data_IF_820835857799
#
_entry.id   IF_820835857799
#
_cell.length_a   1.000
_cell.length_b   1.000
_cell.length_c   1.000
_cell.angle_alpha   90.00
_cell.angle_beta   90.00
_cell.angle_gamma   90.00
#
_symmetry.space_group_name_H-M   'P 1'
#
loop_
_entity.id
_entity.type
_entity.pdbx_description
1 polymer ?
#
# COMPACT_ATOMS: atom_id res chain seq x y z
N UNK A 1 8.23 -8.16 -41.97
CA UNK A 1 7.25 -8.50 -41.12
C UNK A 1 6.09 -7.80 -41.70
N UNK A 2 5.02 -8.14 -41.32
CA UNK A 2 4.01 -7.93 -42.23
C UNK A 2 3.40 -6.55 -41.27
N UNK A 3 2.60 -5.76 -42.60
CA UNK A 3 2.26 -4.61 -41.74
C UNK A 3 1.37 -4.41 -40.94
N UNK A 4 0.51 -5.84 -41.65
CA UNK A 4 -0.95 -5.85 -40.63
C UNK A 4 -0.58 -6.78 -38.92
N UNK A 5 0.58 -7.70 -38.79
CA UNK A 5 1.29 -8.45 -37.82
C UNK A 5 1.30 -6.79 -37.02
N UNK A 6 2.55 -5.90 -37.38
CA UNK A 6 2.58 -4.78 -36.81
C UNK A 6 1.40 -4.32 -35.90
N UNK A 7 0.56 -3.76 -36.93
CA UNK A 7 -0.75 -3.09 -36.00
C UNK A 7 -1.36 -3.61 -35.39
N UNK A 8 -1.40 -4.89 -35.22
CA UNK A 8 -1.94 -5.87 -34.56
C UNK A 8 -1.71 -6.09 -33.13
N UNK A 9 -0.09 -6.21 -33.24
CA UNK A 9 1.12 -5.78 -31.62
C UNK A 9 0.75 -4.71 -31.25
N UNK A 10 0.87 -3.59 -31.78
CA UNK A 10 0.36 -2.15 -31.28
C UNK A 10 -0.90 -2.13 -30.73
N UNK A 11 -1.68 -2.45 -31.24
CA UNK A 11 -3.10 -2.70 -30.68
C UNK A 11 -3.24 -3.42 -29.15
N UNK A 12 -2.67 -4.61 -28.87
CA UNK A 12 -2.55 -5.40 -28.19
C UNK A 12 -1.54 -4.53 -27.14
N UNK A 13 -0.60 -3.69 -27.21
CA UNK A 13 0.42 -3.47 -25.76
C UNK A 13 -0.27 -2.08 -25.58
N UNK A 14 -1.13 -1.12 -26.60
CA UNK A 14 -1.70 0.23 -25.78
C UNK A 14 -3.07 -0.15 -25.24
N UNK A 15 -3.68 -1.39 -25.49
CA UNK A 15 -5.05 -1.80 -24.76
C UNK A 15 -4.24 -2.43 -23.55
N UNK A 16 -3.55 -3.04 -23.07
CA UNK A 16 -2.83 -3.45 -21.74
C UNK A 16 -2.62 -2.67 -21.01
N UNK A 17 -1.83 -1.31 -21.78
CA UNK A 17 -1.47 -0.32 -20.75
C UNK A 17 -2.72 0.55 -20.40
N UNK A 18 -4.22 1.03 -21.12
CA UNK A 18 -4.92 1.20 -20.52
C UNK A 18 -5.72 0.90 -19.68
N UNK A 19 -5.84 -0.87 -19.24
CA UNK A 19 -6.62 -1.63 -18.18
C UNK A 19 -6.12 -1.25 -16.73
N UNK A 20 -4.08 -1.54 -16.81
CA UNK A 20 -3.74 -1.29 -15.64
C UNK A 20 -3.78 0.20 -15.08
N UNK A 21 -4.23 0.98 -15.69
CA UNK A 21 -4.07 2.62 -15.02
C UNK A 21 -5.64 2.79 -14.45
N UNK A 22 -6.46 2.54 -15.04
CA UNK A 22 -7.55 2.97 -15.07
C UNK A 22 -8.41 1.78 -13.50
N UNK A 23 -7.47 1.08 -13.32
CA UNK A 23 -8.00 0.20 -12.45
C UNK A 23 -7.16 0.80 -10.90
N UNK A 24 -5.95 0.97 -11.01
CA UNK A 24 -5.10 2.08 -9.97
C UNK A 24 -5.92 3.54 -10.05
N UNK A 25 -6.54 4.19 -10.38
CA UNK A 25 -7.20 5.02 -10.43
C UNK A 25 -8.69 5.19 -9.52
N UNK A 26 -8.73 4.08 -9.97
CA UNK A 26 -9.95 3.82 -9.51
C UNK A 26 -9.99 3.30 -7.73
N UNK A 27 -9.21 2.40 -7.19
CA UNK A 27 -8.50 1.88 -6.44
C UNK A 27 -7.88 2.73 -5.02
N UNK A 28 -7.41 3.67 -5.77
CA UNK A 28 -7.38 5.41 -4.85
C UNK A 28 -8.43 5.65 -4.96
N UNK A 29 -9.58 6.38 -5.53
CA UNK A 29 -10.61 6.80 -5.23
C UNK A 29 -11.40 5.74 -4.13
N UNK A 30 -11.40 4.77 -4.39
CA UNK A 30 -11.99 3.91 -3.39
C UNK A 30 -11.21 4.37 -1.94
N UNK A 31 -9.71 4.10 -1.98
CA UNK A 31 -9.04 4.54 -0.51
C UNK A 31 -9.35 5.53 -0.07
N UNK A 32 -9.42 6.62 -0.99
CA UNK A 32 -9.38 8.36 -0.31
C UNK A 32 -10.96 8.06 0.41
N UNK A 33 -11.94 7.44 0.19
CA UNK A 33 -13.07 6.53 0.89
C UNK A 33 -13.22 6.77 2.50
N UNK A 34 -11.95 5.75 2.42
CA UNK A 34 -11.65 5.38 4.06
C UNK A 34 -10.98 6.34 4.93
N UNK A 35 -11.12 7.02 6.51
CA UNK A 35 -10.87 7.74 7.14
C UNK A 35 -9.29 7.52 7.25
N UNK A 36 -8.29 8.15 7.11
CA UNK A 36 -6.74 7.94 7.18
C UNK A 36 -6.19 8.89 8.29
N UNK A 37 -5.59 8.33 9.47
CA UNK A 37 -4.63 8.97 10.36
C UNK A 37 -3.28 9.02 10.21
N UNK A 38 -2.84 10.13 9.99
CA UNK A 38 -1.86 10.35 9.35
C UNK A 38 -0.99 11.14 10.67
N UNK A 39 0.47 11.16 10.27
CA UNK A 39 1.47 12.08 11.33
C UNK A 39 1.42 11.40 13.26
N UNK A 40 0.81 9.90 13.38
CA UNK A 40 1.27 9.45 14.28
C UNK A 40 2.40 9.04 14.74
N UNK A 41 3.28 9.58 15.70
CA UNK A 41 4.48 8.98 16.11
C UNK A 41 4.14 8.18 17.28
N UNK A 42 4.15 6.84 16.96
CA UNK A 42 4.46 5.27 18.09
C UNK A 42 5.38 5.64 18.91
N UNK A 43 6.75 5.81 18.25
CA UNK A 43 8.11 5.95 19.16
C UNK A 43 9.20 6.56 18.51
N UNK A 44 9.89 7.75 19.89
CA UNK A 44 11.11 8.38 19.36
C UNK A 44 12.15 7.04 20.31
N UNK A 45 12.92 7.06 19.27
CA UNK A 45 14.25 6.06 19.85
C UNK A 45 15.68 6.69 19.48
N UNK A 46 16.81 6.62 20.31
CA UNK A 46 17.67 6.96 19.57
C UNK A 46 17.84 8.95 18.99
N UNK A 47 16.93 9.39 19.11
CA UNK A 47 16.14 10.95 18.54
C UNK A 47 15.86 10.42 17.34
N UNK A 48 15.32 9.22 16.84
CA UNK A 48 14.53 9.23 16.10
C UNK A 48 13.20 8.63 15.99
N UNK A 49 12.13 9.58 15.42
CA UNK A 49 11.01 9.42 15.04
C UNK A 49 10.63 8.02 14.55
N UNK A 50 9.63 7.41 15.00
CA UNK A 50 9.53 6.46 14.24
C UNK A 50 8.03 6.08 13.91
N UNK A 51 7.18 6.86 12.60
CA UNK A 51 5.91 7.53 12.49
C UNK A 51 4.90 6.21 12.06
N UNK A 52 3.41 6.21 12.34
CA UNK A 52 2.88 5.07 12.16
C UNK A 52 1.67 6.09 11.39
N UNK A 53 0.60 5.32 10.18
CA UNK A 53 -0.25 5.85 9.70
C UNK A 53 -1.25 4.62 9.63
N UNK A 54 -2.56 4.77 9.84
CA UNK A 54 -4.01 4.21 10.12
C UNK A 54 -4.95 4.20 9.27
N UNK A 55 -5.24 3.40 8.47
CA UNK A 55 -6.31 3.20 7.72
C UNK A 55 -7.51 3.09 8.62
N UNK A 56 -8.90 3.06 8.91
CA UNK A 56 -10.03 3.26 9.40
C UNK A 56 -11.47 2.89 8.31
N UNK A 57 -11.57 1.29 8.38
CA UNK A 57 -12.50 0.81 7.98
C UNK A 57 -14.39 2.16 8.35
N UNK A 58 -15.27 1.66 7.90
CA UNK A 58 -16.83 2.43 8.00
C UNK A 58 -16.83 3.03 9.31
N UNK A 59 -17.08 4.37 10.05
CA UNK A 59 -17.29 4.53 11.68
C UNK A 59 -18.71 3.73 11.76
N UNK A 60 -19.54 3.02 11.47
CA UNK A 60 -20.58 2.32 11.92
C UNK A 60 -20.44 1.31 12.23
N UNK A 61 -19.25 0.45 11.53
CA UNK A 61 -18.56 -0.50 12.58
C UNK A 61 -18.90 -1.08 13.77
N UNK A 62 -19.40 -2.33 14.29
CA UNK A 62 -18.94 -2.72 15.70
C UNK A 62 -18.05 -2.79 16.30
N UNK A 63 -17.54 -1.72 17.53
CA UNK A 63 -16.63 -1.91 18.43
C UNK A 63 -16.33 -3.06 19.56
N UNK A 64 -15.28 -3.29 19.67
CA UNK A 64 -14.09 -3.26 19.30
C UNK A 64 -13.81 -4.01 18.30
N UNK A 65 -12.90 -3.34 16.86
CA UNK A 65 -12.71 -4.32 15.83
C UNK A 65 -11.68 -4.70 15.47
N UNK A 66 -10.98 -5.89 14.65
CA UNK A 66 -10.12 -6.52 14.10
C UNK A 66 -8.82 -5.26 13.95
N UNK A 67 -7.61 -5.41 13.98
CA UNK A 67 -6.55 -5.18 13.61
C UNK A 67 -5.72 -5.51 12.54
N UNK A 68 -4.85 -5.40 11.44
CA UNK A 68 -3.94 -5.58 10.89
C UNK A 68 -2.61 -4.42 10.88
N UNK A 69 -1.69 -5.04 11.30
CA UNK A 69 -0.60 -4.15 11.29
C UNK A 69 0.86 -5.01 10.31
N UNK A 70 0.61 -3.81 9.38
CA UNK A 70 1.80 -4.17 8.18
C UNK A 70 3.00 -3.29 8.40
N UNK A 71 4.21 -4.40 8.44
CA UNK A 71 5.35 -4.19 8.53
C UNK A 71 6.51 -3.91 7.13
N UNK A 72 6.50 -3.01 6.59
CA UNK A 72 7.00 -3.01 4.88
C UNK A 72 8.30 -3.46 4.93
N UNK A 73 8.30 -3.99 3.97
CA UNK A 73 9.47 -5.00 2.95
C UNK A 73 10.46 -4.17 3.06
N UNK A 74 11.68 -4.52 2.26
CA UNK A 74 13.17 -3.82 1.86
C UNK A 74 13.66 -4.22 2.43
N UNK A 75 14.17 -5.49 2.75
CA UNK A 75 15.41 -5.91 3.38
C UNK A 75 15.90 -5.37 4.34
N UNK A 76 14.93 -4.76 5.37
CA UNK A 76 15.69 -4.01 6.84
C UNK A 76 16.40 -2.81 6.24
N UNK A 77 16.86 -2.31 5.21
CA UNK A 77 17.80 -1.50 5.08
C UNK A 77 16.59 -0.16 3.98
N UNK A 78 15.60 -1.01 3.53
CA UNK A 78 14.69 0.52 3.25
C UNK A 78 13.49 -0.11 3.28
N UNK A 79 12.43 1.12 2.61
CA UNK A 79 11.32 1.04 3.33
C UNK A 79 10.26 2.22 3.95
N UNK A 80 9.54 2.53 4.18
CA UNK A 80 8.41 3.31 4.44
C UNK A 80 6.80 2.60 4.76
N UNK A 81 6.20 3.48 6.09
CA UNK A 81 4.76 3.62 5.89
C UNK A 81 4.07 3.09 4.84
N UNK A 82 4.51 3.93 4.05
CA UNK A 82 3.68 4.05 2.60
C UNK A 82 3.68 2.87 1.47
N UNK A 83 4.89 2.01 2.10
CA UNK A 83 4.78 0.74 1.28
C UNK A 83 3.05 0.13 1.07
N UNK A 84 2.38 -0.05 2.15
CA UNK A 84 0.85 -0.32 1.91
C UNK A 84 0.35 -0.03 0.55
N UNK A 85 0.31 1.02 0.18
CA UNK A 85 -0.46 1.39 -0.85
C UNK A 85 0.08 1.13 -2.60
N UNK A 86 1.70 0.29 -2.50
CA UNK A 86 1.83 -0.27 -3.36
C UNK A 86 0.90 -1.54 -3.90
N UNK A 87 0.94 -1.45 -5.65
CA UNK A 87 0.27 -2.29 -6.13
C UNK A 87 -0.58 -3.74 -5.87
N UNK A 88 1.32 -4.14 -5.29
CA UNK A 88 1.32 -5.86 -4.68
C UNK A 88 0.28 -5.89 -3.20
N UNK A 89 -0.03 -5.18 -2.45
CA UNK A 89 -0.82 -5.09 -1.55
C UNK A 89 -2.32 -4.19 -1.34
N UNK A 90 -2.04 -2.99 -2.16
CA UNK A 90 -3.50 -2.03 -1.91
C UNK A 90 -4.62 -2.86 -2.13
N UNK A 91 -5.02 -3.73 -2.82
CA UNK A 91 -6.35 -4.72 -2.90
C UNK A 91 -6.27 -5.39 -2.02
N UNK A 92 -5.72 -5.82 -0.88
CA UNK A 92 -5.25 -6.55 0.67
C UNK A 92 -6.01 -5.50 1.14
N UNK A 93 -5.44 -4.32 1.37
CA UNK A 93 -6.05 -3.37 2.04
C UNK A 93 -7.27 -2.96 1.93
N UNK A 94 -7.68 -2.64 0.33
CA UNK A 94 -8.89 -2.70 0.54
C UNK A 94 -10.04 -3.48 0.86
N UNK A 95 -9.29 -4.72 0.78
CA UNK A 95 -10.22 -5.57 0.64
C UNK A 95 -10.46 -5.79 2.93
N UNK A 96 -9.35 -5.72 3.48
CA UNK A 96 -9.62 -5.23 5.25
C UNK A 96 -10.36 -4.70 5.62
N UNK A 97 -10.13 -3.10 4.91
CA UNK A 97 -11.04 -2.06 5.48
C UNK A 97 -12.45 -2.11 5.12
N UNK A 98 -12.61 -2.78 3.53
CA UNK A 98 -14.00 -3.22 3.54
C UNK A 98 -14.49 -4.47 4.37
N UNK A 99 -13.91 -5.28 5.10
CA UNK A 99 -14.65 -6.25 5.59
C UNK A 99 -14.24 -5.60 7.32
N UNK A 100 -14.09 -4.84 7.33
CA UNK A 100 -14.12 -3.95 8.59
C UNK A 100 -13.17 -4.09 9.70
N UNK A 101 -11.48 -4.27 9.48
CA UNK A 101 -10.02 -4.64 9.59
C UNK A 101 -9.71 -3.06 9.26
N UNK A 102 -9.74 -2.44 10.81
CA UNK A 102 -8.45 -1.28 10.56
C UNK A 102 -6.65 -1.88 10.69
N UNK A 103 -6.44 -0.96 9.65
CA UNK A 103 -5.04 -1.19 8.97
C UNK A 103 -4.08 -0.13 9.24
N UNK A 104 -3.04 -0.79 10.27
CA UNK A 104 -2.21 0.08 10.97
C UNK A 104 -0.98 -0.06 9.91
N UNK A 105 -0.27 1.02 9.38
CA UNK A 105 1.49 0.48 8.41
C UNK A 105 2.38 1.52 9.56
N UNK A 106 3.87 0.79 10.01
CA UNK A 106 4.57 1.41 10.52
C UNK A 106 6.01 1.82 10.25
N UNK A 107 6.98 2.73 10.13
CA UNK A 107 7.70 2.56 9.95
C UNK A 107 8.88 1.99 10.96
N UNK A 108 10.18 1.49 10.89
CA UNK A 108 11.06 0.93 11.62
C UNK A 108 12.69 1.12 11.61
N UNK A 109 13.15 1.14 12.58
CA UNK A 109 14.67 1.45 12.53
C UNK A 109 15.31 0.46 10.93
N UNK A 110 15.80 0.93 10.15
CA UNK A 110 16.34 0.44 9.34
C UNK A 110 17.71 0.30 9.68
N UNK A 111 18.03 -1.00 9.20
CA UNK A 111 20.15 -1.39 9.02
C UNK A 111 20.69 -0.38 8.44
N UNK A 112 21.67 0.03 9.45
CA UNK A 112 23.11 0.63 8.93
C UNK A 112 24.05 -0.32 8.11
N UNK A 113 24.21 -0.22 6.70
CA UNK A 113 25.04 -0.91 5.67
C UNK A 113 24.17 -2.47 4.99
N UNK A 114 25.27 -3.33 4.67
CA UNK A 114 23.97 -4.42 3.95
C UNK A 114 23.26 -5.39 5.42
N UNK A 115 22.00 -5.67 4.51
CA UNK A 115 20.97 -6.40 5.19
C UNK A 115 21.75 -7.68 4.77
N UNK A 116 21.48 -8.61 6.04
CA UNK A 116 22.05 -9.94 6.23
C UNK A 116 20.46 -10.90 5.69
N UNK A 117 19.60 -10.46 5.19
CA UNK A 117 18.77 -11.32 5.25
C UNK A 117 18.50 -11.50 3.70
N UNK A 118 18.44 -13.04 3.57
CA UNK A 118 18.33 -13.36 2.23
C UNK A 118 16.69 -13.53 2.08
#
# INVERSE_FOLDING_TARGET
>A
MNTKIAALLLFFLFSSMGFADSNREQLREQLANYETIENIVYKTVDGRRLDMLIFLPDKNLPRPMPVMLHTHGGGWSGGNKYKILRSSFVGTLDQLLENGVACATIEYRLTRGDSTAV
#
